data_IF_875034569811
#
_entry.id   IF_875034569811
#
_cell.length_a   1.000
_cell.length_b   1.000
_cell.length_c   1.000
_cell.angle_alpha   90.00
_cell.angle_beta   90.00
_cell.angle_gamma   90.00
#
_symmetry.space_group_name_H-M   'P 1'
#
loop_
_entity.id
_entity.type
_entity.pdbx_description
1 polymer ?
#
# COMPACT_ATOMS: atom_id res chain seq x y z
N UNK A 1 18.22 -4.80 -24.74
CA UNK A 1 18.70 -4.39 -23.63
C UNK A 1 17.53 -3.98 -22.94
N UNK A 2 15.86 -4.00 -23.08
CA UNK A 2 15.10 -3.33 -23.13
C UNK A 2 14.63 -4.30 -22.15
N UNK A 3 14.80 -5.62 -22.03
CA UNK A 3 14.17 -6.80 -20.74
C UNK A 3 14.43 -6.40 -19.32
N UNK A 4 15.94 -5.94 -19.54
CA UNK A 4 16.04 -5.93 -17.56
C UNK A 4 15.39 -4.47 -16.91
N UNK A 5 15.24 -3.68 -17.47
CA UNK A 5 14.37 -2.36 -17.14
C UNK A 5 12.78 -2.64 -16.92
N UNK A 6 12.38 -3.30 -17.78
CA UNK A 6 10.66 -3.79 -17.61
C UNK A 6 10.95 -4.84 -16.00
N UNK A 7 12.11 -5.52 -16.04
CA UNK A 7 11.92 -6.42 -15.18
C UNK A 7 11.99 -5.64 -13.45
N UNK A 8 13.02 -4.60 -13.45
CA UNK A 8 13.30 -3.57 -12.58
C UNK A 8 12.60 -2.71 -11.81
N UNK A 9 11.60 -2.49 -12.80
CA UNK A 9 9.94 -1.32 -12.42
C UNK A 9 9.31 -2.65 -11.98
N UNK A 10 9.10 -3.87 -12.38
CA UNK A 10 8.07 -3.97 -12.14
C UNK A 10 8.45 -5.04 -10.50
N UNK A 11 9.81 -5.43 -10.55
CA UNK A 11 10.37 -5.39 -9.23
C UNK A 11 10.22 -4.62 -8.07
N UNK A 12 10.19 -3.04 -8.77
CA UNK A 12 10.07 -1.69 -7.85
C UNK A 12 8.54 -1.87 -6.97
N UNK A 13 7.79 -2.26 -7.90
CA UNK A 13 6.07 -1.86 -8.07
C UNK A 13 5.58 -3.06 -7.31
N UNK A 14 5.73 -3.73 -7.14
CA UNK A 14 5.64 -5.10 -6.28
C UNK A 14 6.31 -4.51 -5.24
N UNK A 15 7.35 -4.32 -4.60
CA UNK A 15 8.58 -3.87 -3.10
C UNK A 15 7.28 -2.91 -2.59
N UNK A 16 6.91 -1.96 -3.83
CA UNK A 16 6.32 -0.82 -3.04
C UNK A 16 5.09 -1.14 -2.82
N UNK A 17 4.39 -2.25 -3.39
CA UNK A 17 2.66 -2.15 -2.76
C UNK A 17 2.56 -3.43 -1.23
N UNK A 18 4.22 -3.72 -1.32
CA UNK A 18 4.39 -4.90 0.43
C UNK A 18 4.57 -4.05 1.60
N UNK A 19 5.46 -3.12 1.20
CA UNK A 19 6.69 -1.93 2.13
C UNK A 19 5.12 -2.13 3.29
N UNK A 20 3.63 -1.42 3.40
CA UNK A 20 2.73 -1.17 4.62
C UNK A 20 1.95 -2.62 4.63
N UNK A 21 1.98 -3.62 3.58
CA UNK A 21 1.92 -5.08 4.54
C UNK A 21 3.11 -5.70 5.50
N UNK A 22 4.14 -5.62 5.06
CA UNK A 22 5.32 -6.18 6.04
C UNK A 22 5.41 -5.21 7.38
N UNK A 23 5.43 -3.84 6.97
CA UNK A 23 5.44 -3.18 8.35
C UNK A 23 4.62 -3.18 9.13
N UNK A 24 3.18 -3.61 8.55
CA UNK A 24 1.85 -3.44 9.30
C UNK A 24 1.85 -5.47 9.95
N UNK A 25 2.57 -6.31 9.23
CA UNK A 25 2.47 -7.81 9.94
C UNK A 25 3.75 -7.25 11.15
N UNK A 26 4.75 -6.79 11.28
CA UNK A 26 5.72 -6.40 12.13
C UNK A 26 5.35 -6.01 13.40
N UNK A 27 4.36 -4.66 13.06
CA UNK A 27 3.64 -4.03 14.16
C UNK A 27 2.68 -5.39 14.99
N UNK A 28 2.23 -6.32 14.07
CA UNK A 28 0.89 -7.19 14.65
C UNK A 28 1.61 -8.35 15.34
N UNK A 29 2.59 -8.93 15.19
CA UNK A 29 4.06 -9.38 15.80
C UNK A 29 4.15 -8.72 17.14
N UNK A 30 4.59 -7.99 16.84
CA UNK A 30 4.94 -6.98 18.33
C UNK A 30 3.29 -7.28 19.38
N UNK A 31 2.98 -6.47 18.89
CA UNK A 31 1.72 -6.36 19.50
C UNK A 31 1.26 -7.88 20.01
N UNK A 32 1.00 -8.88 19.85
CA UNK A 32 0.65 -9.94 19.82
C UNK A 32 2.12 -10.73 21.05
N UNK A 33 3.00 -10.37 20.67
CA UNK A 33 4.00 -10.61 21.52
C UNK A 33 3.82 -9.90 23.17
N UNK A 34 3.97 -8.93 23.16
CA UNK A 34 3.43 -7.99 24.32
C UNK A 34 2.36 -8.59 25.10
N UNK A 35 1.38 -8.56 24.20
CA UNK A 35 -0.30 -9.25 24.99
C UNK A 35 0.17 -10.19 25.83
N UNK A 36 0.83 -11.02 24.88
CA UNK A 36 1.34 -12.75 25.50
C UNK A 36 2.11 -12.52 27.01
N UNK A 37 3.65 -11.59 27.13
CA UNK A 37 4.03 -11.26 28.25
C UNK A 37 3.67 -10.70 29.53
N UNK A 38 2.15 -9.78 28.90
CA UNK A 38 1.78 -8.81 29.97
C UNK A 38 0.77 -10.01 30.63
N UNK A 39 0.17 -10.98 30.62
CA UNK A 39 -0.69 -11.72 30.96
C UNK A 39 -1.86 -11.69 30.54
N UNK A 40 -1.86 -10.51 29.88
CA UNK A 40 -3.24 -10.49 29.46
C UNK A 40 -3.90 -11.22 27.67
N UNK A 41 -3.77 -12.29 28.18
CA UNK A 41 -3.87 -13.74 27.34
C UNK A 41 -5.57 -13.94 26.76
N UNK A 42 -6.14 -12.91 28.01
CA UNK A 42 -7.84 -13.17 26.86
C UNK A 42 -8.25 -11.72 25.62
N UNK A 43 -7.25 -11.26 25.59
CA UNK A 43 -6.68 -9.85 24.49
C UNK A 43 -6.25 -10.13 23.23
N UNK A 44 -5.97 -11.40 22.89
CA UNK A 44 -5.22 -11.73 21.59
C UNK A 44 -5.85 -11.12 20.47
N UNK A 45 -5.21 -10.10 19.93
CA UNK A 45 -5.68 -9.62 18.09
C UNK A 45 -5.39 -10.77 17.58
N UNK A 46 -6.86 -11.66 17.27
CA UNK A 46 -6.49 -13.01 16.54
C UNK A 46 -5.99 -12.39 14.93
N UNK A 47 -4.81 -13.09 14.50
CA UNK A 47 -4.21 -12.38 13.20
C UNK A 47 -4.25 -13.11 12.07
N UNK A 48 -6.21 -13.81 12.41
CA UNK A 48 -6.66 -14.17 11.34
C UNK A 48 -8.00 -13.00 11.00
N UNK A 49 -7.90 -12.96 9.82
CA UNK A 49 -9.51 -12.98 9.38
C UNK A 49 -10.44 -13.81 10.06
N UNK A 50 -11.64 -13.43 10.69
CA UNK A 50 -12.38 -13.94 10.77
C UNK A 50 -12.91 -15.14 9.69
N UNK A 51 -12.72 -16.04 9.61
CA UNK A 51 -12.95 -17.07 8.60
C UNK A 51 -14.03 -16.64 8.15
N UNK A 52 -14.75 -16.34 7.00
CA UNK A 52 -15.91 -16.68 6.59
C UNK A 52 -16.16 -18.35 6.64
N UNK A 53 -17.37 -18.58 6.76
CA UNK A 53 -17.91 -19.95 7.61
C UNK A 53 -17.63 -21.22 6.61
N UNK A 54 -16.34 -21.03 5.75
CA UNK A 54 -16.47 -22.54 5.03
C UNK A 54 -15.06 -22.65 5.62
N UNK A 55 -15.30 -23.72 6.88
CA UNK A 55 -14.41 -24.55 7.18
C UNK A 55 -13.50 -25.44 6.62
N UNK A 56 -12.47 -25.03 5.91
CA UNK A 56 -11.78 -26.54 5.54
C UNK A 56 -9.93 -25.91 5.71
N UNK A 57 -9.38 -26.20 6.76
CA UNK A 57 -8.21 -26.51 7.48
C UNK A 57 -7.48 -26.12 8.73
N UNK A 58 -8.46 -26.38 9.58
CA UNK A 58 -8.26 -26.98 11.26
C UNK A 58 -7.77 -28.31 11.82
N UNK A 59 -6.53 -28.85 11.71
CA UNK A 59 -6.42 -30.12 11.93
C UNK A 59 -6.63 -30.03 13.54
N UNK A 60 -7.83 -30.29 13.90
CA UNK A 60 -8.45 -30.76 15.41
C UNK A 60 -7.45 -31.64 16.28
N UNK A 61 -6.51 -32.39 15.41
CA UNK A 61 -5.48 -33.38 15.97
C UNK A 61 -3.97 -32.42 16.68
N UNK A 62 -3.67 -31.37 15.90
CA UNK A 62 -2.33 -30.49 16.51
C UNK A 62 -2.60 -29.82 17.65
N UNK A 63 -2.58 -30.56 19.22
CA UNK A 63 -2.35 -30.11 20.09
C UNK A 63 -1.03 -29.48 20.49
N UNK A 64 -0.53 -28.65 19.28
CA UNK A 64 0.75 -28.01 19.37
C UNK A 64 0.43 -26.28 20.39
N UNK A 65 1.50 -26.36 21.63
CA UNK A 65 1.04 -25.15 22.21
C UNK A 65 1.86 -23.84 21.14
N UNK A 66 1.65 -22.62 20.87
CA UNK A 66 1.96 -21.89 20.44
C UNK A 66 3.23 -21.53 20.97
N UNK A 67 4.86 -22.05 20.42
CA UNK A 67 5.77 -22.22 20.58
C UNK A 67 6.77 -20.57 20.63
N UNK A 68 6.40 -20.25 22.21
CA UNK A 68 7.01 -19.33 22.43
C UNK A 68 7.82 -18.56 22.23
N UNK A 69 8.79 -18.99 21.32
CA UNK A 69 10.42 -18.03 20.68
C UNK A 69 9.88 -18.00 19.20
N UNK A 70 9.12 -18.60 18.76
CA UNK A 70 8.38 -17.95 17.14
C UNK A 70 8.20 -17.11 16.56
N UNK A 71 8.02 -15.75 17.41
CA UNK A 71 7.83 -14.37 16.96
C UNK A 71 9.43 -13.95 16.61
N UNK A 72 9.92 -13.42 17.22
CA UNK A 72 11.39 -12.63 17.22
C UNK A 72 11.98 -13.07 15.83
N UNK A 73 11.99 -14.52 15.50
CA UNK A 73 12.59 -14.68 14.15
C UNK A 73 11.71 -14.37 12.98
N UNK A 74 10.61 -14.51 12.92
CA UNK A 74 9.48 -13.58 12.12
C UNK A 74 9.95 -12.06 11.82
N UNK A 75 10.20 -11.47 12.56
CA UNK A 75 10.62 -9.77 13.06
C UNK A 75 11.76 -9.93 12.46
N UNK A 76 13.14 -10.80 12.72
CA UNK A 76 14.20 -10.35 11.90
C UNK A 76 14.31 -10.54 10.47
N UNK A 77 13.74 -11.85 10.02
CA UNK A 77 13.34 -11.82 8.66
C UNK A 77 12.81 -10.72 7.45
N UNK A 78 11.15 -10.40 8.64
CA UNK A 78 11.13 -8.99 7.75
C UNK A 78 11.97 -7.96 7.87
N UNK A 79 12.73 -7.24 8.97
CA UNK A 79 13.37 -6.21 9.23
C UNK A 79 14.55 -6.54 7.76
N UNK A 80 15.49 -7.72 7.93
CA UNK A 80 16.32 -8.00 6.95
C UNK A 80 16.00 -7.85 5.37
N UNK A 81 14.95 -8.22 5.12
CA UNK A 81 13.46 -8.32 3.85
C UNK A 81 13.88 -6.58 3.69
N UNK A 82 13.14 -6.06 4.41
CA UNK A 82 13.02 -4.53 4.53
C UNK A 82 14.11 -3.94 4.05
N UNK A 83 15.38 -4.10 4.58
CA UNK A 83 16.96 -3.41 4.21
C UNK A 83 16.96 -4.12 2.81
N UNK A 84 17.16 -4.99 2.53
CA UNK A 84 17.42 -5.50 1.00
C UNK A 84 16.48 -4.69 0.50
N UNK A 85 15.27 -4.83 0.32
CA UNK A 85 14.68 -4.02 -0.45
C UNK A 85 14.56 -2.18 -0.85
N UNK A 86 14.65 -2.07 0.50
CA UNK A 86 15.25 -0.65 0.18
C UNK A 86 16.71 0.20 -0.46
N UNK A 87 17.42 -0.95 -0.20
CA UNK A 87 18.85 -1.31 -0.82
C UNK A 87 18.86 -1.03 -2.13
N UNK A 88 17.90 -1.74 -2.90
CA UNK A 88 17.63 -1.97 -4.09
C UNK A 88 16.95 -0.84 -4.81
N UNK A 89 15.62 -0.64 -3.92
CA UNK A 89 14.52 0.66 -4.53
C UNK A 89 15.44 2.09 -5.03
N UNK A 90 16.43 2.35 -3.63
CA UNK A 90 17.30 3.29 -3.55
C UNK A 90 18.34 3.53 -4.54
N UNK A 91 19.28 1.90 -5.00
CA UNK A 91 20.43 2.11 -5.50
C UNK A 91 20.52 1.64 -7.01
N UNK A 92 19.41 0.79 -7.06
CA UNK A 92 19.09 -0.45 -8.38
C UNK A 92 18.04 0.25 -9.29
N UNK A 93 16.75 0.55 -8.38
CA UNK A 93 15.67 0.75 -9.42
C UNK A 93 15.49 2.18 -9.20
N UNK A 94 16.95 3.06 -8.59
CA UNK A 94 16.87 4.88 -8.91
C UNK A 94 15.24 5.05 -8.67
N UNK A 95 14.28 4.46 -7.67
CA UNK A 95 12.85 5.05 -7.43
C UNK A 95 13.21 5.90 -6.79
N UNK A 96 13.54 6.54 -5.68
CA UNK A 96 13.34 7.76 -4.84
C UNK A 96 15.36 7.95 -4.05
N UNK A 97 14.86 9.08 -3.67
CA UNK A 97 15.90 9.73 -3.00
C UNK A 97 16.00 9.37 -1.10
N UNK A 98 14.35 8.78 -0.93
CA UNK A 98 14.71 8.85 0.26
C UNK A 98 13.85 7.35 0.35
N UNK A 99 14.57 6.94 2.02
CA UNK A 99 13.98 5.01 2.49
C UNK A 99 12.77 5.20 2.33
N UNK A 100 11.79 4.38 1.62
CA UNK A 100 10.63 4.05 1.84
C UNK A 100 10.29 3.42 3.31
N UNK A 101 10.95 2.42 3.66
CA UNK A 101 10.71 1.57 4.59
C UNK A 101 11.00 2.71 6.13
N UNK A 102 11.80 3.27 6.26
CA UNK A 102 12.46 4.57 7.15
C UNK A 102 11.25 5.33 7.41
N UNK A 103 10.39 5.42 5.59
CA UNK A 103 9.65 6.71 5.94
C UNK A 103 8.07 6.09 6.60
N UNK A 104 7.65 5.05 6.65
CA UNK A 104 6.53 3.97 6.87
C UNK A 104 6.93 3.81 8.31
N UNK A 105 8.38 3.20 9.09
CA UNK A 105 8.59 2.93 9.92
C UNK A 105 7.99 4.59 11.14
N UNK A 106 8.67 5.82 10.58
CA UNK A 106 8.67 6.77 11.31
C UNK A 106 6.82 7.39 11.27
N UNK A 107 6.16 7.12 10.45
CA UNK A 107 4.87 7.02 9.92
C UNK A 107 3.85 6.41 11.48
N UNK A 108 4.41 5.00 11.37
CA UNK A 108 3.57 3.79 12.08
C UNK A 108 4.27 4.33 13.65
N UNK A 109 5.28 4.74 13.67
CA UNK A 109 5.88 5.42 15.43
C UNK A 109 5.10 6.98 15.55
N UNK A 110 4.57 7.58 14.86
CA UNK A 110 3.43 8.78 15.20
C UNK A 110 2.18 8.29 14.99
N UNK A 111 1.79 6.74 14.31
CA UNK A 111 0.53 6.68 14.70
C UNK A 111 -0.11 6.33 15.86
N UNK A 112 1.49 5.20 16.77
CA UNK A 112 1.26 4.47 17.74
C UNK A 112 1.51 5.69 19.30
N UNK A 113 1.91 7.32 18.56
CA UNK A 113 2.60 7.88 19.49
C UNK A 113 0.80 8.57 19.63
N UNK A 114 0.64 8.70 18.50
CA UNK A 114 -0.72 9.78 18.68
C UNK A 114 -1.57 8.49 20.04
N UNK A 115 -1.65 7.78 19.45
CA UNK A 115 -2.57 6.92 20.03
C UNK A 115 -2.16 6.67 21.63
N UNK A 116 -1.01 6.49 22.20
CA UNK A 116 -0.43 6.76 23.69
C UNK A 116 -0.87 8.13 24.01
N UNK A 117 -0.78 9.31 23.37
CA UNK A 117 -1.06 10.34 24.08
C UNK A 117 -2.91 10.57 24.16
N UNK A 118 -3.34 10.30 23.08
CA UNK A 118 -4.97 10.49 23.54
C UNK A 118 -5.83 9.70 23.63
N UNK A 119 -4.86 8.41 24.60
CA UNK A 119 -6.43 7.69 25.22
C UNK A 119 -5.42 7.70 27.01
N UNK A 120 -5.84 6.90 27.68
CA UNK A 120 -5.27 7.12 29.25
C UNK A 120 -4.24 6.02 28.41
N UNK A 121 -3.49 6.46 29.54
CA UNK A 121 -2.12 5.78 29.44
C UNK A 121 -1.98 4.41 29.99
N UNK A 122 -1.35 3.79 28.77
CA UNK A 122 -1.41 2.18 28.84
C UNK A 122 -0.15 1.53 28.65
N UNK A 123 0.58 0.93 29.41
CA UNK A 123 1.92 0.45 29.46
C UNK A 123 2.00 -0.54 28.29
N UNK A 124 0.52 -1.32 27.83
CA UNK A 124 0.74 -2.07 26.27
C UNK A 124 1.31 -1.00 25.26
N UNK A 125 0.52 0.12 25.08
CA UNK A 125 1.15 1.19 23.53
C UNK A 125 2.57 1.53 24.28
N UNK A 126 2.52 1.82 24.91
CA UNK A 126 4.44 2.16 25.57
C UNK A 126 5.56 1.27 25.56
N UNK A 127 5.49 0.13 25.58
CA UNK A 127 6.05 -1.23 25.28
C UNK A 127 6.12 -1.48 23.44
N UNK A 128 5.04 -1.52 23.29
CA UNK A 128 4.84 -1.29 21.75
C UNK A 128 5.48 -0.33 21.00
N UNK A 129 5.39 0.92 21.49
CA UNK A 129 6.52 2.27 20.87
C UNK A 129 7.68 2.25 20.76
N UNK A 130 7.95 1.60 22.32
CA UNK A 130 9.53 0.93 22.19
C UNK A 130 9.83 0.40 21.32
N UNK A 131 9.22 -1.05 21.12
CA UNK A 131 9.36 -2.19 20.24
C UNK A 131 9.68 -1.35 19.07
N UNK A 132 8.99 -0.96 18.82
CA UNK A 132 9.20 -0.37 17.10
C UNK A 132 10.03 0.59 16.95
N UNK A 133 10.25 1.63 18.14
CA UNK A 133 11.64 2.21 18.35
C UNK A 133 12.88 1.48 17.54
N UNK A 134 13.12 0.19 18.58
CA UNK A 134 14.19 -0.19 18.65
C UNK A 134 14.27 -0.86 17.38
N UNK A 135 13.28 -1.74 16.61
CA UNK A 135 13.21 -2.11 15.31
C UNK A 135 13.81 -0.78 14.48
N UNK A 136 12.89 0.19 14.26
CA UNK A 136 13.69 0.98 13.53
C UNK A 136 14.82 1.18 13.60
N UNK A 137 15.97 1.56 14.51
CA UNK A 137 17.15 2.17 14.93
C UNK A 137 18.04 0.65 14.04
N UNK A 138 17.44 -0.63 14.84
CA UNK A 138 18.19 -1.83 14.39
C UNK A 138 18.11 -1.65 12.83
N UNK A 139 16.79 -1.54 11.80
CA UNK A 139 16.85 -1.83 10.55
C UNK A 139 17.53 -0.24 9.69
N UNK A 140 17.71 0.74 10.44
CA UNK A 140 18.70 1.90 10.08
C UNK A 140 20.32 1.39 10.31
N UNK A 141 20.68 0.94 11.07
CA UNK A 141 22.04 -0.14 11.24
C UNK A 141 22.20 -1.25 10.21
N UNK A 142 21.44 -2.00 9.83
CA UNK A 142 21.32 -2.37 8.57
C UNK A 142 21.46 -2.29 7.49
N UNK A 143 20.70 -1.39 7.29
CA UNK A 143 20.97 -0.22 6.16
C UNK A 143 22.22 0.68 5.88
N UNK A 144 22.75 1.04 6.93
CA UNK A 144 24.04 1.84 6.68
C UNK A 144 24.93 1.05 6.40
N UNK A 145 25.07 -0.65 7.12
CA UNK A 145 26.14 -1.47 7.04
C UNK A 145 25.88 -1.76 5.66
N UNK A 146 24.56 -2.21 4.88
CA UNK A 146 24.39 -2.55 3.48
C UNK A 146 25.28 -1.37 2.59
N UNK A 147 25.59 0.12 2.61
CA UNK A 147 25.63 1.00 1.88
C UNK A 147 27.17 0.38 2.15
N UNK A 148 27.74 0.36 2.99
CA UNK A 148 29.49 -0.08 3.54
C UNK A 148 30.02 -0.96 2.36
N UNK A 149 29.50 -2.12 2.40
CA UNK A 149 29.97 -3.33 1.23
C UNK A 149 29.74 -3.10 0.07
N UNK A 150 28.82 -1.96 -0.17
CA UNK A 150 28.50 -2.13 -1.69
C UNK A 150 27.94 -3.65 -2.30
N UNK A 151 27.08 -4.04 -1.78
CA UNK A 151 26.24 -5.31 -1.68
C UNK A 151 25.93 -5.38 -3.43
N UNK A 152 25.87 -5.69 -4.64
CA UNK A 152 25.22 -6.11 -5.44
C UNK A 152 24.23 -6.95 -5.15
N UNK A 153 23.35 -6.43 -4.54
CA UNK A 153 21.61 -7.72 -4.39
C UNK A 153 21.32 -7.85 -6.64
N UNK A 154 21.56 -9.18 -6.58
CA UNK A 154 21.27 -9.47 -8.06
C UNK A 154 19.54 -9.09 -8.06
N UNK A 155 19.03 -9.74 -9.20
CA UNK A 155 17.68 -9.02 -9.39
C UNK A 155 16.47 -10.60 -9.07
N UNK A 156 17.48 -11.36 -9.72
CA UNK A 156 16.64 -12.94 -9.27
C UNK A 156 16.43 -12.88 -7.19
N UNK A 157 17.00 -13.17 -6.46
CA UNK A 157 17.37 -13.15 -5.36
C UNK A 157 16.16 -11.99 -4.93
N UNK A 158 15.85 -10.67 -5.61
CA UNK A 158 14.86 -9.73 -5.14
C UNK A 158 13.57 -10.28 -5.43
N UNK A 159 13.47 -11.77 -6.79
CA UNK A 159 12.91 -11.91 -7.13
C UNK A 159 11.82 -13.29 -6.00
N UNK A 160 13.02 -13.61 -5.47
CA UNK A 160 12.95 -14.91 -4.44
C UNK A 160 11.98 -14.70 -3.28
N UNK A 161 12.52 -13.28 -3.21
CA UNK A 161 12.82 -12.86 -1.77
C UNK A 161 11.34 -11.98 -1.77
N UNK A 162 10.85 -11.41 -2.76
CA UNK A 162 9.02 -11.20 -2.78
C UNK A 162 8.43 -12.15 -2.87
N UNK A 163 8.58 -13.43 -3.49
CA UNK A 163 7.67 -14.73 -3.54
C UNK A 163 8.04 -14.77 -2.02
N UNK A 164 9.00 -15.51 -1.09
CA UNK A 164 9.01 -15.36 0.18
C UNK A 164 8.29 -14.92 1.16
N UNK A 165 8.06 -13.77 1.27
CA UNK A 165 7.28 -12.70 1.69
C UNK A 165 5.73 -12.75 1.09
N UNK A 166 5.67 -12.88 0.05
CA UNK A 166 4.25 -13.00 -0.39
C UNK A 166 3.76 -14.37 -0.09
N UNK A 167 4.14 -15.08 0.65
CA UNK A 167 4.30 -16.44 0.77
C UNK A 167 3.66 -16.76 2.18
N UNK A 168 4.47 -15.54 3.14
CA UNK A 168 3.70 -15.26 4.58
C UNK A 168 2.31 -14.73 4.76
N UNK A 169 1.44 -15.65 5.32
CA UNK A 169 0.18 -15.42 5.40
C UNK A 169 -0.10 -13.99 5.91
N UNK A 170 0.64 -13.68 7.05
CA UNK A 170 0.08 -11.93 7.59
C UNK A 170 0.66 -11.07 6.47
N UNK A 171 1.66 -11.08 5.72
CA UNK A 171 1.90 -10.57 4.55
C UNK A 171 0.69 -10.21 3.52
N UNK A 172 0.63 -11.56 3.46
CA UNK A 172 -0.26 -12.08 1.99
C UNK A 172 -1.65 -11.28 2.24
N UNK A 173 -2.24 -11.89 3.60
CA UNK A 173 -3.67 -11.17 3.98
C UNK A 173 -3.69 -9.72 3.72
N UNK A 174 -2.79 -8.84 4.56
CA UNK A 174 -2.59 -7.29 4.08
C UNK A 174 -2.72 -7.28 2.79
N UNK A 175 -1.45 -7.86 1.95
CA UNK A 175 -1.47 -7.49 0.24
C UNK A 175 -2.52 -7.67 -0.60
N UNK A 176 -3.47 -8.87 -0.32
CA UNK A 176 -4.80 -8.53 -0.56
C UNK A 176 -5.55 -7.92 -0.44
N UNK A 177 -5.54 -7.04 0.91
CA UNK A 177 -6.37 -6.15 1.20
C UNK A 177 -6.13 -4.73 0.43
N UNK A 178 -4.79 -4.55 0.34
CA UNK A 178 -3.89 -3.07 -0.31
C UNK A 178 -4.30 -3.52 -1.93
N UNK A 179 -4.74 -4.55 -2.43
CA UNK A 179 -4.38 -4.80 -3.72
C UNK A 179 -5.89 -4.38 -4.12
N UNK A 180 -7.06 -4.91 -3.14
CA UNK A 180 -8.32 -4.63 -3.62
C UNK A 180 -8.54 -2.94 -3.13
N UNK A 181 -8.36 -2.78 -2.11
CA UNK A 181 -8.43 -1.02 -2.19
C UNK A 181 -7.72 0.02 -3.28
N UNK A 182 -6.97 -0.80 -3.50
CA UNK A 182 -6.33 0.12 -5.04
C UNK A 182 -7.17 -0.03 -6.33
N UNK A 183 -7.42 -1.36 -6.71
CA UNK A 183 -8.20 -1.61 -7.56
C UNK A 183 -9.75 -0.87 -7.62
N UNK A 184 -10.41 -0.49 -6.24
CA UNK A 184 -11.68 0.18 -5.97
C UNK A 184 -11.34 1.44 -6.43
N UNK A 185 -10.02 2.18 -5.72
CA UNK A 185 -9.44 3.89 -6.24
C UNK A 185 -9.17 3.82 -7.32
N UNK A 186 -9.01 3.29 -8.99
CA UNK A 186 -8.69 3.10 -10.03
C UNK A 186 -10.28 3.23 -10.73
N UNK A 187 -10.90 2.16 -9.90
CA UNK A 187 -12.30 1.87 -10.59
C UNK A 187 -13.29 2.89 -10.51
N UNK A 188 -12.82 3.89 -9.28
CA UNK A 188 -13.55 5.15 -9.11
C UNK A 188 -12.86 6.28 -9.69
N UNK A 189 -11.89 6.42 -10.07
CA UNK A 189 -11.29 7.52 -11.11
C UNK A 189 -11.69 7.32 -12.26
N UNK A 190 -11.53 6.14 -13.01
CA UNK A 190 -12.17 5.70 -14.10
C UNK A 190 -13.95 6.23 -14.61
N UNK A 191 -14.64 5.88 -13.02
CA UNK A 191 -15.56 6.44 -12.97
C UNK A 191 -15.94 7.99 -13.25
N UNK A 192 -15.20 8.42 -12.02
CA UNK A 192 -14.58 10.20 -12.45
C UNK A 192 -14.69 10.23 -13.73
N UNK A 193 -13.39 9.94 -14.36
CA UNK A 193 -12.73 10.45 -16.09
C UNK A 193 -14.30 10.63 -16.86
N UNK A 194 -14.92 9.10 -16.86
CA UNK A 194 -16.03 9.14 -17.85
C UNK A 194 -17.49 9.73 -17.34
N UNK A 195 -17.40 10.62 -16.60
CA UNK A 195 -18.13 11.42 -15.46
C UNK A 195 -17.90 12.90 -16.46
N UNK A 196 -16.72 12.85 -16.04
CA UNK A 196 -16.30 14.50 -17.16
C UNK A 196 -16.23 14.77 -18.07
N UNK A 197 -15.86 13.34 -18.99
CA UNK A 197 -16.10 13.49 -20.65
C UNK A 197 -17.43 13.37 -20.95
N UNK A 198 -18.28 13.17 -20.08
CA UNK A 198 -19.98 12.63 -21.06
C UNK A 198 -20.32 14.85 -20.34
N UNK A 199 -19.94 15.05 -19.13
CA UNK A 199 -20.21 16.02 -19.03
C UNK A 199 -19.93 16.99 -20.11
N UNK A 200 -18.43 17.42 -20.35
CA UNK A 200 -17.67 18.12 -21.37
C UNK A 200 -17.79 17.59 -22.43
N UNK A 201 -18.83 16.69 -23.15
CA UNK A 201 -19.53 16.41 -24.31
C UNK A 201 -21.14 17.11 -24.40
N UNK A 202 -21.85 16.83 -23.28
CA UNK A 202 -22.70 17.70 -22.76
C UNK A 202 -23.16 19.41 -23.19
N UNK A 203 -21.98 19.59 -22.45
CA UNK A 203 -21.08 21.02 -22.91
C UNK A 203 -21.16 21.35 -24.28
N UNK A 204 -20.52 20.61 -25.05
CA UNK A 204 -19.93 20.99 -26.47
C UNK A 204 -21.39 20.68 -27.23
N UNK A 205 -22.63 20.05 -26.87
CA UNK A 205 -23.30 20.15 -27.38
C UNK A 205 -24.48 20.97 -27.74
N UNK A 206 -24.38 21.44 -26.39
CA UNK A 206 -25.61 22.34 -26.17
C UNK A 206 -24.80 23.69 -26.83
N UNK A 207 -23.66 23.78 -26.44
CA UNK A 207 -22.58 25.03 -27.39
C UNK A 207 -23.16 24.57 -28.96
N UNK A 208 -23.25 23.66 -29.48
CA UNK A 208 -23.20 23.30 -30.91
C UNK A 208 -25.13 23.54 -31.40
N UNK A 209 -25.86 23.20 -30.34
CA UNK A 209 -26.93 23.50 -30.96
C UNK A 209 -27.74 25.11 -30.51
N UNK A 210 -26.94 25.69 -29.69
CA UNK A 210 -27.31 27.26 -29.54
C UNK A 210 -26.49 28.02 -30.63
N UNK A 211 -25.45 27.44 -31.08
CA UNK A 211 -24.81 28.08 -32.48
C UNK A 211 -25.97 27.50 -33.55
N UNK A 212 -26.16 26.72 -33.42
CA UNK A 212 -27.22 26.47 -35.26
C UNK A 212 -28.27 27.12 -34.90
N UNK A 213 -29.31 27.35 -33.53
CA UNK A 213 -30.43 27.92 -33.54
C UNK A 213 -30.53 29.07 -33.73
N UNK A 214 -29.36 30.10 -33.31
CA UNK A 214 -28.47 31.55 -33.72
C UNK A 214 -28.56 31.76 -35.04
N UNK A 215 -27.79 30.68 -35.84
CA UNK A 215 -27.62 31.12 -37.03
C UNK A 215 -28.84 30.64 -38.15
N UNK A 216 -29.70 29.27 -37.60
CA UNK A 216 -31.02 29.61 -38.41
C UNK A 216 -31.79 30.63 -38.44
N UNK A 217 -31.87 31.36 -36.85
CA UNK A 217 -32.89 32.50 -36.69
C UNK A 217 -32.45 33.64 -37.91
N UNK A 218 -30.79 33.75 -37.67
CA UNK A 218 -29.88 34.98 -38.70
C UNK A 218 -30.21 34.73 -40.41
N UNK A 219 -30.70 33.33 -40.65
CA UNK A 219 -30.80 33.23 -41.99
C UNK A 219 -32.14 33.19 -42.10
N UNK A 220 -33.21 33.04 -41.59
CA UNK A 220 -34.78 33.65 -41.72
C UNK A 220 -34.66 35.03 -41.73
N UNK A 221 -34.55 36.12 -40.87
CA UNK A 221 -34.24 37.40 -40.96
C UNK A 221 -33.50 37.89 -42.58
N UNK A 222 -32.43 36.85 -42.72
CA UNK A 222 -32.03 37.84 -44.31
C UNK A 222 -33.12 37.05 -44.95
N UNK A 223 -33.75 35.90 -45.34
CA UNK A 223 -34.63 35.73 -46.24
C UNK A 223 -35.90 36.40 -46.41
N UNK A 224 -36.37 36.73 -45.04
CA UNK A 224 -37.27 37.80 -45.48
C UNK A 224 -37.25 39.45 -45.36
N UNK A 225 -36.01 40.17 -45.29
CA UNK A 225 -35.60 40.97 -46.14
C UNK A 225 -35.53 41.21 -47.16
N UNK A 226 -35.07 39.98 -48.01
CA UNK A 226 -35.29 39.87 -49.91
C UNK A 226 -36.38 39.61 -50.06
N UNK A 227 -37.35 39.19 -49.45
CA UNK A 227 -39.16 38.64 -49.87
C UNK A 227 -39.36 40.32 -49.81
N UNK A 228 -39.32 41.29 -49.34
CA UNK A 228 -39.76 42.65 -48.62
C UNK A 228 -39.82 43.53 -49.92
N UNK A 229 -38.83 43.10 -50.54
CA UNK A 229 -38.30 44.60 -52.50
C UNK A 229 -39.24 43.45 -53.31
N UNK A 230 -40.25 43.99 -53.35
CA UNK A 230 -40.71 44.02 -54.77
C UNK A 230 -40.18 44.78 -56.15
N UNK A 231 -39.64 44.52 -57.21
CA UNK A 231 -39.11 45.22 -58.21
C UNK A 231 -39.80 45.54 -58.67
#
# INVERSE_FOLDING_TARGET
MENGWQSIKYAQFEISYMIRPILEAIRNILRNTILWNTTQSNQQIEQTSKPLPFSASRCHSCKGDPKKNGNSRHVEMYDQASAIFSHFLIHKAFARKDDPFLTGFREMIAEETYSCTSRAPNDFNRLLLQELSDIGNKYKQETQTMKSVDASIDLPAIYELISIMSAIRLVHEQLVAVKRRHRMTIEQYDIMYSLLFIYQFKMHQQFYNVNYYLLEKQNRSINLFYQSDPI
#
